data_IF_570930009572
#
_entry.id   IF_570930009572
#
_cell.length_a   1.000
_cell.length_b   1.000
_cell.length_c   1.000
_cell.angle_alpha   90.00
_cell.angle_beta   90.00
_cell.angle_gamma   90.00
#
_symmetry.space_group_name_H-M   'P 1'
#
loop_
_entity.id
_entity.type
_entity.pdbx_description
1 polymer ?
#
# COMPACT_ATOMS: atom_id res chain seq x y z
N UNK A 1 -3.73 20.78 -22.89
CA UNK A 1 -4.49 19.97 -22.42
C UNK A 1 -5.53 19.92 -23.05
N UNK A 2 -5.29 18.73 -24.76
CA UNK A 2 -6.56 18.74 -25.76
C UNK A 2 -6.40 17.36 -25.91
N UNK A 3 -5.38 16.79 -25.38
CA UNK A 3 -5.32 15.28 -26.43
C UNK A 3 -5.76 14.15 -25.29
N UNK A 4 -6.84 13.96 -23.90
CA UNK A 4 -7.01 12.62 -23.44
C UNK A 4 -8.66 12.23 -23.85
N UNK A 5 -8.37 11.91 -25.29
CA UNK A 5 -10.24 11.63 -25.94
C UNK A 5 -10.14 10.13 -26.82
N UNK A 6 -8.99 9.62 -26.96
CA UNK A 6 -8.92 8.36 -27.48
C UNK A 6 -8.89 6.86 -27.09
N UNK A 7 -8.63 7.17 -25.66
CA UNK A 7 -8.72 5.85 -25.24
C UNK A 7 -10.04 4.74 -24.90
N UNK A 8 -10.62 5.36 -24.96
CA UNK A 8 -12.34 4.85 -24.34
C UNK A 8 -12.99 4.09 -25.16
N UNK A 9 -12.27 4.36 -26.89
CA UNK A 9 -13.17 3.43 -27.65
C UNK A 9 -12.71 2.57 -28.04
N UNK A 10 -11.52 1.81 -27.43
CA UNK A 10 -11.17 0.53 -27.88
C UNK A 10 -11.58 -0.62 -27.23
N UNK A 11 -12.14 -0.88 -26.78
CA UNK A 11 -12.71 -2.05 -25.74
C UNK A 11 -13.87 -2.81 -26.15
N UNK A 12 -14.52 -2.21 -27.18
CA UNK A 12 -15.85 -3.18 -27.73
C UNK A 12 -15.69 -3.78 -29.01
N UNK A 13 -14.81 -4.62 -29.39
CA UNK A 13 -14.27 -5.45 -30.49
C UNK A 13 -14.70 -6.98 -29.86
N UNK A 14 -15.86 -7.51 -29.84
CA UNK A 14 -16.49 -8.97 -29.77
C UNK A 14 -15.60 -10.27 -30.39
N UNK A 15 -14.32 -10.67 -29.70
CA UNK A 15 -13.82 -11.62 -30.84
C UNK A 15 -13.48 -12.75 -29.50
N UNK A 16 -14.12 -13.75 -29.46
CA UNK A 16 -14.00 -14.87 -28.39
C UNK A 16 -13.77 -14.56 -27.36
N UNK A 17 -13.47 -13.77 -26.84
CA UNK A 17 -12.89 -13.19 -25.43
C UNK A 17 -13.37 -14.06 -24.17
N UNK A 18 -14.74 -14.68 -24.26
CA UNK A 18 -15.26 -15.24 -23.21
C UNK A 18 -14.84 -16.17 -21.66
N UNK A 19 -13.58 -16.89 -22.76
CA UNK A 19 -13.02 -17.63 -21.83
C UNK A 19 -11.52 -17.19 -21.33
N UNK A 20 -10.89 -16.12 -21.59
CA UNK A 20 -9.54 -15.79 -21.28
C UNK A 20 -9.84 -14.30 -20.39
N UNK A 21 -10.81 -13.63 -20.07
CA UNK A 21 -11.00 -12.18 -19.19
C UNK A 21 -10.88 -12.84 -17.99
N UNK A 22 -11.06 -14.00 -17.53
CA UNK A 22 -10.71 -14.43 -16.29
C UNK A 22 -10.10 -15.32 -15.53
N UNK A 23 -8.51 -14.76 -16.73
CA UNK A 23 -7.58 -15.32 -16.10
C UNK A 23 -6.48 -14.16 -15.32
N UNK A 24 -5.41 -14.88 -14.40
CA UNK A 24 -4.36 -14.04 -14.14
C UNK A 24 -3.55 -14.29 -15.10
N UNK A 25 -2.82 -13.18 -16.43
CA UNK A 25 -1.54 -13.18 -17.27
C UNK A 25 -0.30 -14.40 -16.69
N UNK A 26 -0.49 -15.38 -17.29
CA UNK A 26 0.88 -16.24 -16.87
C UNK A 26 1.95 -15.46 -16.98
N UNK A 27 3.21 -16.09 -16.01
CA UNK A 27 4.54 -15.94 -15.97
C UNK A 27 5.22 -15.90 -17.56
N UNK A 28 4.85 -16.57 -18.52
CA UNK A 28 4.70 -16.50 -19.63
C UNK A 28 4.61 -15.19 -20.41
N UNK A 29 3.07 -15.29 -21.00
CA UNK A 29 3.00 -13.78 -21.06
C UNK A 29 3.24 -12.60 -20.55
N UNK A 30 3.90 -12.35 -18.99
CA UNK A 30 4.12 -11.21 -18.96
C UNK A 30 5.40 -11.12 -19.12
N UNK A 31 6.21 -12.26 -19.32
CA UNK A 31 7.83 -12.10 -20.00
C UNK A 31 7.77 -11.75 -21.70
N UNK A 32 7.04 -11.74 -22.27
CA UNK A 32 6.55 -11.22 -23.34
C UNK A 32 6.32 -9.57 -23.33
N UNK A 33 6.24 -8.80 -22.14
CA UNK A 33 6.36 -7.14 -22.38
C UNK A 33 7.69 -7.04 -21.91
N UNK A 34 8.08 -5.34 -22.48
CA UNK A 34 8.96 -4.88 -22.25
C UNK A 34 9.34 -4.90 -21.10
N UNK A 35 10.63 -4.67 -20.77
CA UNK A 35 11.42 -4.78 -19.43
C UNK A 35 10.19 -3.64 -18.43
N UNK A 36 10.35 -2.51 -18.98
CA UNK A 36 9.58 -1.26 -18.16
C UNK A 36 8.18 -1.41 -18.05
N UNK A 37 7.68 -1.98 -19.09
CA UNK A 37 6.51 -2.07 -18.99
C UNK A 37 5.73 -4.16 -18.06
N UNK A 38 6.62 -4.47 -17.56
CA UNK A 38 6.79 -5.66 -16.86
C UNK A 38 6.74 -4.34 -14.92
N UNK A 39 7.50 -3.43 -15.00
CA UNK A 39 7.53 -2.84 -13.71
C UNK A 39 6.18 -2.01 -13.65
N UNK A 40 5.76 -1.47 -14.62
CA UNK A 40 4.63 -0.91 -14.61
C UNK A 40 3.76 -1.24 -14.57
N UNK A 41 3.14 -2.94 -14.96
CA UNK A 41 1.93 -3.65 -14.78
C UNK A 41 2.49 -4.52 -13.42
N UNK A 42 3.41 -4.67 -12.45
CA UNK A 42 3.87 -5.25 -11.35
C UNK A 42 3.56 -4.41 -10.09
N UNK A 43 3.66 -2.62 -10.56
CA UNK A 43 3.31 -1.76 -9.88
C UNK A 43 1.73 -1.43 -9.99
N UNK A 44 0.82 -1.20 -11.02
CA UNK A 44 -0.09 -1.22 -10.48
C UNK A 44 -1.08 -2.44 -10.21
N UNK A 45 -0.23 -3.88 -10.17
CA UNK A 45 -1.13 -4.97 -9.41
C UNK A 45 -1.23 -4.72 -7.59
N UNK A 46 0.13 -4.42 -7.57
CA UNK A 46 0.62 -4.19 -5.92
C UNK A 46 -0.16 -2.86 -6.19
N UNK A 47 -0.60 -1.93 -6.66
CA UNK A 47 -1.56 -0.78 -5.98
C UNK A 47 -3.19 -0.94 -5.60
N UNK A 48 -3.30 -1.76 -6.64
CA UNK A 48 -4.94 -2.75 -6.82
C UNK A 48 -4.82 -3.30 -5.47
N UNK A 49 -3.98 -3.89 -4.84
CA UNK A 49 -4.45 -4.54 -3.53
C UNK A 49 -3.62 -3.83 -2.21
N UNK A 50 -3.37 -2.68 -2.72
CA UNK A 50 -3.05 -1.54 -1.05
C UNK A 50 -4.44 -1.58 -0.82
N UNK A 51 -5.02 -1.09 -0.70
CA UNK A 51 -6.57 -0.84 -0.38
C UNK A 51 -7.16 -1.68 1.05
N UNK A 52 -6.92 -3.03 0.76
CA UNK A 52 -6.96 -4.07 1.34
C UNK A 52 -6.32 -3.93 2.79
N UNK A 53 -4.79 -3.28 2.66
CA UNK A 53 -3.87 -3.81 3.70
C UNK A 53 -4.01 -2.67 4.73
N UNK A 54 -5.43 -1.60 4.43
CA UNK A 54 -5.57 -0.82 5.24
C UNK A 54 -6.88 -1.54 6.15
N UNK A 55 -7.34 -1.68 5.28
CA UNK A 55 -9.18 -3.00 5.48
C UNK A 55 -8.78 -4.22 6.50
N UNK A 56 -7.91 -4.32 6.06
CA UNK A 56 -7.64 -5.95 6.96
C UNK A 56 -6.68 -5.51 7.56
N UNK A 57 -5.80 -4.34 8.07
CA UNK A 57 -4.95 -4.01 9.49
C UNK A 57 -4.91 -2.54 9.21
N UNK A 58 -6.79 -2.52 10.00
CA UNK A 58 -6.88 -1.01 10.68
C UNK A 58 -5.90 -0.27 12.03
N UNK A 59 -5.32 -0.95 12.24
CA UNK A 59 -4.43 -0.69 13.36
C UNK A 59 -2.73 -0.88 13.01
N UNK A 60 -2.70 -0.79 11.09
CA UNK A 60 -1.14 -1.00 10.43
C UNK A 60 -0.64 0.50 11.31
N UNK A 61 0.53 0.39 11.62
CA UNK A 61 1.38 1.98 11.58
C UNK A 61 1.47 2.71 10.28
N UNK A 62 1.39 3.47 10.68
CA UNK A 62 1.58 4.79 9.83
C UNK A 62 3.28 4.54 8.61
N UNK A 63 4.08 4.29 9.57
CA UNK A 63 5.41 3.21 9.12
C UNK A 63 5.33 2.49 8.10
N UNK A 64 4.10 1.55 8.60
CA UNK A 64 3.79 0.30 7.24
C UNK A 64 2.98 0.97 6.03
N UNK A 65 2.18 1.50 6.06
CA UNK A 65 1.35 2.12 5.52
C UNK A 65 2.15 2.96 4.31
N UNK A 66 3.11 3.81 4.88
CA UNK A 66 3.80 4.78 4.32
C UNK A 66 5.08 3.82 3.49
N UNK A 67 5.41 2.62 4.05
CA UNK A 67 6.52 1.85 3.37
C UNK A 67 6.26 1.32 2.23
N UNK A 68 4.84 0.76 2.37
CA UNK A 68 4.16 0.02 1.02
C UNK A 68 4.16 1.07 -0.04
N UNK A 69 3.12 2.29 0.29
CA UNK A 69 3.03 3.23 -0.87
C UNK A 69 4.29 3.61 -1.46
N UNK A 70 5.48 3.79 -0.35
CA UNK A 70 6.52 4.12 -1.34
C UNK A 70 7.20 3.48 -2.14
N UNK A 71 7.32 1.97 -1.87
CA UNK A 71 7.70 1.12 -2.90
C UNK A 71 6.89 1.23 -3.91
N UNK A 72 5.58 1.06 -3.49
CA UNK A 72 4.27 0.97 -5.24
C UNK A 72 4.72 2.52 -6.30
N UNK A 73 4.86 4.05 -5.24
CA UNK A 73 5.25 4.83 -6.23
C UNK A 73 6.98 4.92 -6.67
N UNK A 74 7.76 4.32 -6.22
CA UNK A 74 8.80 4.31 -6.33
C UNK A 74 9.36 3.68 -7.88
N UNK A 75 8.49 2.07 -7.85
CA UNK A 75 7.99 1.34 -9.01
C UNK A 75 7.48 2.29 -10.35
N UNK A 76 6.37 2.60 -10.13
CA UNK A 76 5.64 3.79 -11.08
C UNK A 76 6.50 4.47 -11.67
N UNK A 77 7.63 5.33 -10.52
CA UNK A 77 8.60 6.52 -10.84
C UNK A 77 9.61 5.89 -11.71
N UNK A 78 10.25 4.66 -11.87
CA UNK A 78 10.92 4.10 -12.42
C UNK A 78 10.46 3.48 -13.83
N UNK A 79 9.45 3.12 -13.77
CA UNK A 79 9.05 2.61 -15.12
C UNK A 79 8.36 3.87 -15.77
N UNK A 80 8.38 5.29 -15.48
CA UNK A 80 7.93 6.43 -16.23
C UNK A 80 8.96 7.18 -16.31
N UNK A 81 9.98 6.95 -15.93
CA UNK A 81 11.59 7.90 -16.15
C UNK A 81 12.60 6.86 -16.54
N UNK A 82 13.15 7.54 -17.59
CA UNK A 82 14.54 6.76 -17.93
C UNK A 82 15.63 7.47 -17.58
N UNK A 83 16.35 7.46 -16.97
CA UNK A 83 17.56 7.55 -16.13
C UNK A 83 17.87 6.79 -15.16
N UNK A 84 19.18 7.05 -14.25
CA UNK A 84 20.14 6.46 -13.39
C UNK A 84 18.95 6.52 -12.25
N UNK A 85 18.50 5.54 -12.05
CA UNK A 85 17.73 6.01 -10.19
C UNK A 85 18.64 6.01 -9.47
N UNK A 86 18.22 6.55 -8.17
CA UNK A 86 18.46 5.86 -6.79
C UNK A 86 18.42 4.73 -6.41
N UNK A 87 19.05 3.55 -6.90
CA UNK A 87 19.70 2.33 -6.72
C UNK A 87 19.26 2.09 -4.96
N UNK A 88 19.97 3.08 -4.03
CA UNK A 88 19.66 2.64 -2.58
C UNK A 88 18.40 3.00 -2.08
N UNK A 89 17.88 3.94 -2.78
CA UNK A 89 16.46 4.11 -2.52
C UNK A 89 15.63 2.96 -2.67
N UNK A 90 15.26 2.86 -4.27
CA UNK A 90 14.67 1.39 -4.03
C UNK A 90 15.10 -0.28 -3.38
N UNK A 91 16.26 -0.26 -2.96
CA UNK A 91 16.82 -1.33 -2.01
C UNK A 91 15.88 -1.06 -1.02
N UNK A 92 16.10 0.42 -0.11
CA UNK A 92 15.47 0.43 0.82
C UNK A 92 14.14 0.44 0.81
N UNK A 93 13.53 1.28 -0.03
CA UNK A 93 11.86 1.04 -0.27
C UNK A 93 11.24 -0.20 -0.41
N UNK A 94 12.00 -1.61 -1.19
CA UNK A 94 11.75 -2.91 -0.95
C UNK A 94 11.77 -3.39 0.14
N UNK A 95 13.12 -3.20 1.06
CA UNK A 95 13.18 -3.95 2.42
C UNK A 95 12.31 -3.27 3.23
N UNK A 96 11.91 -2.48 3.32
CA UNK A 96 10.98 -1.68 4.18
C UNK A 96 9.32 -2.37 4.50
N UNK A 97 8.77 -2.75 2.68
CA UNK A 97 8.01 -3.02 2.62
C UNK A 97 7.94 -4.58 2.77
N UNK A 98 8.81 -5.11 2.73
CA UNK A 98 8.99 -7.00 3.01
C UNK A 98 8.75 -6.63 4.97
N UNK A 99 9.88 -5.71 5.50
CA UNK A 99 9.58 -5.57 7.12
C UNK A 99 8.08 -5.51 7.50
N UNK A 100 7.39 -4.11 6.93
CA UNK A 100 6.02 -4.29 7.38
C UNK A 100 5.01 -5.62 6.84
N UNK A 101 5.33 -6.43 5.84
CA UNK A 101 5.19 -7.56 6.09
C UNK A 101 5.09 -8.62 6.62
N UNK A 102 6.21 -8.49 7.39
CA UNK A 102 6.83 -9.01 8.45
C UNK A 102 6.28 -8.96 10.29
N UNK A 103 6.11 -7.37 9.95
CA UNK A 103 5.57 -7.05 11.49
C UNK A 103 4.12 -7.62 11.48
N UNK A 104 3.30 -7.36 10.74
CA UNK A 104 1.72 -8.04 10.39
C UNK A 104 1.41 -9.50 10.36
N UNK A 105 2.38 -10.29 10.46
CA UNK A 105 2.64 -11.61 10.81
C UNK A 105 2.22 -12.28 12.29
N UNK A 106 2.63 -11.14 13.06
CA UNK A 106 2.44 -11.08 14.75
C UNK A 106 1.00 -11.48 15.04
N UNK A 107 -0.01 -10.89 13.66
CA UNK A 107 -1.29 -11.12 14.08
C UNK A 107 -1.88 -12.67 13.47
N UNK A 108 -3.20 -13.47 14.25
CA UNK A 108 -3.55 -14.65 13.38
C UNK A 108 -4.10 -14.26 12.05
N UNK A 109 -3.76 -15.15 11.22
CA UNK A 109 -5.15 -14.84 9.72
C UNK A 109 -5.00 -14.03 8.87
N UNK A 110 -5.05 -12.57 9.07
CA UNK A 110 -5.39 -11.65 8.70
C UNK A 110 -3.82 -11.52 7.85
N UNK A 111 -2.52 -11.88 8.79
CA UNK A 111 -1.34 -12.13 8.05
C UNK A 111 -0.89 -12.48 6.92
N UNK A 112 -1.27 -13.55 6.56
CA UNK A 112 -0.79 -14.08 5.43
C UNK A 112 -1.29 -13.07 4.14
N UNK A 113 -2.87 -12.61 4.32
CA UNK A 113 -3.17 -11.34 3.11
C UNK A 113 -2.10 -9.96 3.83
N UNK A 114 -1.69 -9.60 4.47
CA UNK A 114 -0.97 -8.53 4.67
C UNK A 114 0.56 -8.58 3.89
N UNK A 115 1.15 -10.20 4.86
CA UNK A 115 2.71 -10.20 4.18
C UNK A 115 2.45 -10.56 2.31
N UNK A 116 1.07 -10.94 1.75
CA UNK A 116 0.91 -10.96 0.08
C UNK A 116 0.62 -9.89 -0.39
N UNK A 117 0.48 -8.92 0.26
CA UNK A 117 0.38 -7.31 -0.36
C UNK A 117 1.99 -6.76 -0.26
N UNK A 118 2.03 -6.36 0.94
CA UNK A 118 3.25 -6.20 1.27
C UNK A 118 5.22 -6.59 0.39
N UNK A 119 4.93 -8.10 0.59
CA UNK A 119 5.77 -8.94 -0.55
C UNK A 119 5.25 -8.31 -2.03
N UNK A 120 4.21 -8.17 -2.77
CA UNK A 120 3.55 -7.48 -4.02
C UNK A 120 4.32 -6.57 -4.06
N UNK A 121 4.42 -5.17 -2.77
CA UNK A 121 4.96 -3.68 -3.35
C UNK A 121 6.34 -4.32 -3.21
N UNK A 122 6.75 -4.70 -2.24
CA UNK A 122 8.66 -5.15 -2.10
C UNK A 122 9.02 -5.92 -3.74
N UNK A 123 7.87 -6.84 -4.24
CA UNK A 123 8.51 -7.37 -5.70
C UNK A 123 8.84 -6.04 -7.11
N UNK A 124 7.36 -5.27 -6.34
CA UNK A 124 7.00 -4.02 -7.98
C UNK A 124 8.53 -3.32 -7.26
N UNK A 125 9.25 -2.96 -6.30
CA UNK A 125 10.48 -2.67 -6.30
C UNK A 125 11.44 -3.27 -6.82
N UNK A 126 11.55 -4.24 -6.58
CA UNK A 126 12.65 -5.04 -6.56
C UNK A 126 12.66 -4.88 -8.52
N UNK A 127 11.56 -5.51 -9.22
CA UNK A 127 12.01 -5.39 -10.39
C UNK A 127 12.32 -4.31 -10.84
N UNK A 128 11.66 -2.52 -10.47
CA UNK A 128 12.44 -1.61 -10.77
C UNK A 128 14.09 -1.08 -10.63
N UNK A 129 14.45 -1.74 -9.36
CA UNK A 129 15.92 -2.07 -9.13
C UNK A 129 16.67 -2.85 -9.86
N UNK A 130 16.29 -3.69 -10.46
CA UNK A 130 16.53 -4.87 -11.54
C UNK A 130 16.69 -4.09 -12.48
N UNK A 131 15.43 -3.50 -13.39
CA UNK A 131 15.58 -3.32 -14.54
C UNK A 131 16.39 -1.71 -14.30
N UNK A 132 16.37 -0.81 -13.45
CA UNK A 132 17.36 0.22 -13.15
C UNK A 132 18.78 -0.16 -13.39
N UNK A 133 19.52 -1.23 -13.04
CA UNK A 133 20.76 -1.75 -13.05
C UNK A 133 20.99 -2.57 -14.51
N UNK A 134 19.97 -2.30 -15.25
CA UNK A 134 20.26 -2.59 -16.84
C UNK A 134 20.40 -1.86 -17.61
N UNK A 135 19.90 -0.73 -17.17
CA UNK A 135 20.73 1.03 -17.91
C UNK A 135 21.70 1.64 -17.65
N UNK A 136 22.63 1.34 -16.51
CA UNK A 136 23.75 1.41 -16.62
C UNK A 136 24.82 1.91 -17.51
N UNK A 137 25.55 2.73 -18.10
CA UNK A 137 26.61 2.99 -18.76
C UNK A 137 27.57 2.10 -19.07
N UNK A 138 27.58 0.83 -18.78
CA UNK A 138 28.51 0.10 -18.37
C UNK A 138 27.53 -1.37 -19.51
N UNK A 139 26.50 -1.30 -20.13
CA UNK A 139 25.29 -1.92 -20.56
C UNK A 139 26.14 -3.11 -21.92
N UNK A 140 27.54 -2.37 -22.48
CA UNK A 140 28.42 -2.84 -23.95
C UNK A 140 29.16 -4.45 -23.43
N UNK A 141 29.65 -4.24 -21.85
CA UNK A 141 30.47 -5.02 -21.19
C UNK A 141 29.52 -5.83 -20.53
N UNK A 142 28.55 -6.18 -20.39
CA UNK A 142 27.66 -6.82 -19.62
C UNK A 142 27.63 -8.70 -20.45
N UNK A 143 27.36 -9.58 -19.82
CA UNK A 143 27.88 -10.72 -20.50
C UNK A 143 25.87 -11.01 -20.89
N UNK A 144 25.68 -11.31 -21.91
CA UNK A 144 24.36 -11.82 -21.93
C UNK A 144 23.35 -12.91 -21.09
N UNK A 145 24.37 -13.70 -20.78
CA UNK A 145 23.78 -14.61 -18.95
C UNK A 145 23.95 -13.56 -18.23
N UNK A 146 24.44 -11.92 -17.99
CA UNK A 146 23.93 -11.14 -17.05
C UNK A 146 22.27 -10.52 -17.31
N UNK A 147 22.16 -10.41 -18.33
CA UNK A 147 20.89 -9.65 -18.69
C UNK A 147 19.99 -10.47 -18.46
N UNK A 148 20.31 -11.74 -19.27
CA UNK A 148 19.15 -12.88 -19.09
C UNK A 148 18.50 -13.27 -17.51
N UNK A 149 19.71 -13.11 -17.12
CA UNK A 149 19.26 -13.28 -15.34
C UNK A 149 18.33 -12.34 -14.72
N UNK A 150 19.64 -11.08 -14.99
CA UNK A 150 18.18 -10.12 -14.74
C UNK A 150 16.75 -9.64 -15.25
N UNK A 151 17.02 -10.19 -16.41
CA UNK A 151 15.18 -10.29 -16.95
C UNK A 151 14.38 -11.42 -16.23
N UNK A 152 15.01 -12.39 -15.99
CA UNK A 152 14.27 -13.72 -15.34
C UNK A 152 14.30 -13.29 -14.00
N UNK A 153 14.45 -12.61 -13.65
CA UNK A 153 14.67 -11.61 -11.81
C UNK A 153 13.36 -10.66 -11.58
N UNK A 154 13.54 -9.99 -12.97
CA UNK A 154 12.23 -8.68 -13.61
C UNK A 154 10.81 -9.58 -13.81
N UNK A 155 10.65 -10.63 -14.12
CA UNK A 155 9.69 -11.15 -14.34
C UNK A 155 9.16 -12.20 -13.29
N UNK A 156 10.03 -12.49 -12.43
CA UNK A 156 9.96 -13.43 -11.29
C UNK A 156 9.43 -12.42 -10.52
N UNK A 157 10.04 -11.48 -9.60
CA UNK A 157 9.56 -10.53 -9.43
C UNK A 157 8.15 -10.00 -9.60
N UNK A 158 7.57 -9.73 -10.58
CA UNK A 158 6.12 -8.80 -11.13
C UNK A 158 5.23 -10.16 -11.08
N UNK A 159 5.41 -11.66 -12.15
CA UNK A 159 4.80 -12.52 -11.33
C UNK A 159 4.17 -12.39 -10.16
N UNK A 160 5.41 -12.76 -8.84
CA UNK A 160 5.28 -12.93 -7.74
C UNK A 160 3.97 -11.80 -6.84
N UNK A 161 4.13 -10.81 -7.81
CA UNK A 161 3.56 -9.70 -7.39
C UNK A 161 1.99 -9.72 -7.77
N UNK A 162 1.74 -10.06 -9.13
CA UNK A 162 0.40 -10.91 -9.21
C UNK A 162 -0.33 -12.24 -8.71
N UNK A 163 0.66 -13.06 -8.21
CA UNK A 163 0.25 -14.14 -7.52
C UNK A 163 -0.20 -13.82 -6.16
N UNK A 164 0.48 -13.17 -5.47
CA UNK A 164 0.31 -12.54 -3.70
C UNK A 164 -0.91 -11.89 -4.25
N UNK A 165 -1.07 -10.46 -5.18
CA UNK A 165 -2.03 -9.89 -5.07
C UNK A 165 -3.25 -10.59 -5.19
N UNK A 166 -2.91 -11.72 -6.14
CA UNK A 166 -4.58 -12.49 -5.99
C UNK A 166 -5.00 -13.93 -5.14
N UNK A 167 -3.47 -14.10 -4.65
CA UNK A 167 -3.69 -14.64 -3.06
C UNK A 167 -4.66 -13.75 -1.71
N UNK A 168 -4.44 -12.18 -2.00
CA UNK A 168 -4.91 -11.37 -0.79
C UNK A 168 -6.39 -11.57 -1.10
N UNK A 169 -6.80 -11.59 -2.56
CA UNK A 169 -8.51 -11.53 -2.70
C UNK A 169 -9.21 -12.51 -2.46
N UNK A 170 -8.69 -13.88 -1.93
CA UNK A 170 -9.68 -15.09 -1.51
C UNK A 170 -11.02 -15.00 -1.12
N UNK A 171 -11.93 -14.76 -1.41
CA UNK A 171 -12.93 -15.89 -1.66
C UNK A 171 -14.44 -14.93 -2.56
N UNK A 172 -14.54 -14.05 -2.94
CA UNK A 172 -15.24 -13.12 -3.30
C UNK A 172 -14.97 -11.90 -4.28
N UNK A 173 -13.90 -12.18 -4.98
CA UNK A 173 -13.25 -11.01 -5.77
C UNK A 173 -12.77 -10.88 -6.97
N UNK A 174 -13.93 -11.63 -7.78
CA UNK A 174 -13.77 -12.08 -9.51
C UNK A 174 -13.04 -10.71 -10.08
N UNK A 175 -14.30 -9.46 -9.57
CA UNK A 175 -13.46 -8.22 -10.56
C UNK A 175 -12.05 -7.56 -10.11
N UNK A 176 -11.19 -8.27 -9.19
CA UNK A 176 -10.38 -7.77 -9.01
C UNK A 176 -8.97 -8.35 -10.33
N UNK A 177 -9.55 -9.66 -10.18
CA UNK A 177 -8.47 -10.57 -10.79
C UNK A 177 -8.59 -10.20 -12.82
N UNK A 178 -10.24 -9.49 -12.69
CA UNK A 178 -10.43 -9.29 -14.37
C UNK A 178 -9.65 -8.05 -14.22
N UNK A 179 -9.58 -6.82 -13.16
CA UNK A 179 -9.13 -5.73 -13.16
C UNK A 179 -7.44 -5.82 -13.83
N UNK A 180 -6.88 -7.23 -12.93
CA UNK A 180 -5.41 -7.24 -13.27
C UNK A 180 -5.01 -7.83 -14.55
N UNK A 181 -5.87 -8.41 -15.08
CA UNK A 181 -5.99 -8.82 -16.81
C UNK A 181 -6.21 -7.71 -17.50
N UNK A 182 -7.25 -6.93 -17.31
CA UNK A 182 -7.32 -5.69 -17.87
C UNK A 182 -6.36 -4.43 -18.18
N UNK A 183 -5.48 -4.48 -17.17
CA UNK A 183 -4.30 -3.36 -17.06
C UNK A 183 -3.10 -4.82 -17.74
N UNK A 184 -2.56 -5.58 -17.91
CA UNK A 184 -1.95 -6.59 -18.75
C UNK A 184 -2.46 -5.96 -20.07
N UNK A 185 -3.65 -6.68 -20.58
CA UNK A 185 -3.84 -6.14 -22.14
C UNK A 185 -3.90 -4.89 -21.97
N UNK A 186 -4.22 -3.69 -21.31
CA UNK A 186 -4.17 -2.28 -21.48
C UNK A 186 -2.04 -1.90 -22.29
N UNK A 187 -1.58 -2.52 -20.78
CA UNK A 187 0.02 -2.45 -20.61
C UNK A 187 0.39 -2.86 -22.32
N UNK A 188 0.02 -3.87 -22.64
CA UNK A 188 0.29 -5.46 -23.82
C UNK A 188 0.13 -4.49 -25.19
N UNK A 189 -1.51 -3.92 -25.05
CA UNK A 189 -1.46 -2.67 -26.29
C UNK A 189 -0.72 -1.66 -26.59
N UNK A 190 -0.57 -0.75 -25.57
CA UNK A 190 -0.08 0.10 -25.71
C UNK A 190 1.65 -0.06 -25.54
N UNK A 191 1.79 -0.56 -25.30
CA UNK A 191 3.31 -1.47 -25.56
C UNK A 191 3.71 -1.57 -27.14
N UNK A 192 2.64 -2.34 -27.71
CA UNK A 192 2.86 -2.92 -28.67
C UNK A 192 2.68 -1.67 -29.82
N UNK A 193 1.49 -0.94 -29.93
CA UNK A 193 0.96 0.69 -30.26
C UNK A 193 2.02 1.61 -30.59
N UNK A 194 3.08 1.68 -29.31
CA UNK A 194 3.44 2.58 -29.32
C UNK A 194 5.13 2.02 -29.59
N UNK A 195 5.12 1.01 -29.75
CA UNK A 195 6.19 0.49 -30.03
C UNK A 195 7.69 0.38 -28.88
N UNK A 196 6.61 0.09 -27.64
CA UNK A 196 8.20 0.27 -27.12
C UNK A 196 8.86 -0.75 -26.70
N UNK A 197 10.11 -0.47 -26.03
CA UNK A 197 11.34 -1.59 -26.20
C UNK A 197 11.69 -1.76 -24.91
N UNK A 198 12.81 -2.82 -24.71
CA UNK A 198 13.16 -2.88 -22.99
C UNK A 198 13.71 -0.91 -22.96
N UNK A 199 14.32 -0.19 -23.29
CA UNK A 199 14.83 0.94 -23.77
C UNK A 199 13.60 1.86 -23.13
N UNK A 200 12.32 1.25 -23.68
CA UNK A 200 11.27 2.92 -23.50
C UNK A 200 10.88 3.14 -22.09
N UNK A 201 10.89 3.67 -21.41
CA UNK A 201 9.67 4.09 -20.52
C UNK A 201 8.01 4.06 -20.69
N UNK A 202 7.62 3.86 -20.03
CA UNK A 202 6.19 3.89 -19.87
C UNK A 202 5.64 5.55 -19.48
N UNK A 203 4.49 5.87 -20.53
CA UNK A 203 3.94 6.97 -20.33
C UNK A 203 3.18 7.12 -18.78
N UNK A 204 3.46 8.00 -17.71
CA UNK A 204 2.92 8.62 -16.45
C UNK A 204 1.59 8.12 -16.67
N UNK A 205 0.77 8.39 -17.92
CA UNK A 205 -0.57 8.39 -18.19
C UNK A 205 -1.12 6.76 -17.32
N UNK A 206 -0.46 6.06 -17.98
CA UNK A 206 -0.50 4.47 -18.05
C UNK A 206 -0.65 3.97 -16.59
N UNK A 207 -0.19 4.96 -15.45
CA UNK A 207 -0.80 5.25 -14.35
C UNK A 207 -1.81 5.38 -13.53
N UNK A 208 -2.81 6.30 -14.48
CA UNK A 208 -3.92 6.88 -14.19
C UNK A 208 -4.56 6.57 -13.16
N UNK A 209 -6.43 6.37 -13.23
CA UNK A 209 -7.52 5.93 -11.88
C UNK A 209 -7.58 4.46 -12.17
N UNK A 210 -6.80 4.13 -11.09
CA UNK A 210 -7.06 2.11 -11.09
C UNK A 210 -8.15 1.95 -11.57
N UNK A 211 -9.47 2.90 -11.28
CA UNK A 211 -11.04 2.21 -11.48
C UNK A 211 -11.47 2.89 -12.15
N UNK A 212 -10.87 3.51 -13.71
CA UNK A 212 -11.85 4.28 -14.24
C UNK A 212 -12.90 4.34 -14.44
N UNK A 213 -13.98 3.29 -13.83
CA UNK A 213 -14.98 3.28 -13.80
C UNK A 213 -15.87 3.49 -12.86
N UNK A 214 -14.79 3.47 -11.80
CA UNK A 214 -15.43 3.61 -10.33
C UNK A 214 -14.86 2.34 -9.51
N UNK A 215 -14.63 2.18 -8.21
CA UNK A 215 -14.33 1.53 -7.42
C UNK A 215 -15.36 0.10 -7.59
N UNK A 216 -14.78 -1.07 -7.42
CA UNK A 216 -15.17 -1.76 -7.71
C UNK A 216 -16.56 -2.13 -6.35
N UNK A 217 -17.99 -2.77 -6.26
CA UNK A 217 -18.84 -3.10 -5.16
C UNK A 217 -17.91 -3.65 -4.31
N UNK A 218 -18.15 -3.73 -3.08
CA UNK A 218 -17.90 -3.94 -1.90
C UNK A 218 -16.41 -3.51 -1.79
N UNK A 219 -15.72 -2.95 -2.73
CA UNK A 219 -14.43 -2.33 -2.49
C UNK A 219 -14.40 -1.73 -0.52
N UNK A 220 -13.19 -1.51 -0.51
CA UNK A 220 -13.30 -0.76 1.25
C UNK A 220 -13.18 0.43 0.80
N UNK A 221 -14.49 1.36 1.45
CA UNK A 221 -14.48 2.19 1.09
C UNK A 221 -13.43 3.25 2.54
N UNK A 222 -12.54 4.64 1.60
CA UNK A 222 -11.75 4.60 3.03
C UNK A 222 -12.35 5.19 3.68
N UNK A 223 -12.56 4.31 4.95
CA UNK A 223 -13.68 4.89 5.96
C UNK A 223 -13.22 5.88 6.31
N UNK A 224 -13.64 7.01 5.96
CA UNK A 224 -13.37 8.73 5.73
C UNK A 224 -13.03 8.84 7.40
N UNK A 225 -11.81 9.55 7.49
CA UNK A 225 -11.26 8.99 9.40
C UNK A 225 -11.81 8.84 10.16
N UNK A 226 -12.72 7.19 10.47
CA UNK A 226 -12.87 6.80 11.34
C UNK A 226 -12.52 7.77 12.85
N UNK A 227 -13.24 8.21 12.97
CA UNK A 227 -12.66 8.89 14.77
C UNK A 227 -12.51 7.60 15.08
N UNK A 228 -10.75 8.36 15.82
CA UNK A 228 -10.17 7.09 16.42
C UNK A 228 -10.57 6.23 17.69
N UNK A 229 -10.93 4.96 17.43
CA UNK A 229 -11.68 4.16 18.41
C UNK A 229 -10.97 4.34 19.65
N UNK A 230 -11.24 5.55 19.91
CA UNK A 230 -10.72 6.05 21.40
C UNK A 230 -11.52 5.47 22.84
N UNK A 231 -11.03 4.50 23.31
CA UNK A 231 -11.84 4.02 24.68
C UNK A 231 -11.80 5.52 25.81
N UNK A 232 -12.68 6.46 25.67
CA UNK A 232 -12.60 6.92 26.86
C UNK A 232 -13.04 6.37 28.19
N UNK A 233 -11.82 6.49 28.65
CA UNK A 233 -11.73 6.14 30.26
C UNK A 233 -11.62 7.65 31.44
N UNK A 234 -12.82 7.04 32.39
CA UNK A 234 -13.38 8.55 33.32
C UNK A 234 -12.55 8.17 34.27
N UNK A 235 -12.04 8.55 35.11
CA UNK A 235 -11.44 8.50 36.25
C UNK A 235 -11.07 9.13 37.48
N UNK A 236 -12.28 8.82 38.43
CA UNK A 236 -12.80 10.43 39.26
C UNK A 236 -11.37 9.95 40.24
N UNK A 237 -11.13 10.83 40.94
CA UNK A 237 -10.34 11.49 42.02
C UNK A 237 -11.05 10.98 43.35
N UNK A 238 -11.02 9.84 44.10
CA UNK A 238 -11.77 10.35 45.62
C UNK A 238 -11.98 11.32 46.38
N UNK A 239 -12.71 11.80 47.05
CA UNK A 239 -13.20 12.95 47.52
C UNK A 239 -12.55 12.67 48.69
N UNK A 240 -11.88 14.15 49.12
CA UNK A 240 -10.83 14.13 50.23
C UNK A 240 -9.79 13.75 50.16
N UNK A 241 -9.12 13.32 49.20
CA UNK A 241 -7.88 13.02 49.24
C UNK A 241 -6.55 14.11 49.00
N UNK A 242 -5.82 14.10 50.20
CA UNK A 242 -4.68 15.33 50.23
C UNK A 242 -3.88 15.20 48.88
N UNK A 243 -2.97 16.15 49.25
CA UNK A 243 -1.64 16.57 47.83
C UNK A 243 -1.09 14.89 48.23
N UNK A 244 -0.53 14.15 48.58
CA UNK A 244 0.90 13.41 49.18
C UNK A 244 -0.29 12.04 48.57
N UNK A 245 -1.30 11.78 49.07
CA UNK A 245 -2.43 10.94 48.34
C UNK A 245 -2.66 10.95 46.78
N UNK A 246 -2.52 12.01 46.40
CA UNK A 246 -2.97 12.54 45.10
C UNK A 246 -2.09 12.14 44.11
N UNK A 247 -0.52 12.43 44.87
CA UNK A 247 0.69 11.95 44.05
C UNK A 247 0.91 10.33 44.15
N UNK A 248 0.57 9.62 45.16
CA UNK A 248 0.63 8.35 45.07
C UNK A 248 -0.83 7.74 44.40
N UNK A 249 -1.83 8.19 44.25
CA UNK A 249 -2.78 7.54 43.17
C UNK A 249 -2.69 8.02 41.82
N UNK A 250 -1.90 9.32 40.78
CA UNK A 250 -1.54 9.55 39.69
C UNK A 250 -0.12 8.40 39.54
N UNK A 251 0.95 8.30 40.48
CA UNK A 251 1.78 7.19 40.21
C UNK A 251 0.57 5.61 39.88
N UNK A 252 0.32 5.53 40.80
CA UNK A 252 -0.46 4.28 40.60
C UNK A 252 -1.25 4.20 38.73
N UNK A 253 -2.19 5.36 38.86
CA UNK A 253 -2.61 5.38 37.42
C UNK A 253 -1.78 5.13 36.01
N UNK A 254 -0.24 5.89 36.26
CA UNK A 254 0.59 5.76 35.18
C UNK A 254 1.47 4.64 35.03
N UNK A 255 1.34 3.39 36.30
CA UNK A 255 1.46 2.26 35.99
C UNK A 255 0.53 1.47 35.60
N UNK A 256 -0.43 1.56 35.91
CA UNK A 256 -1.96 1.17 35.24
C UNK A 256 -1.72 1.35 33.39
N UNK A 257 -1.65 2.07 33.01
CA UNK A 257 -1.84 2.28 31.88
C UNK A 257 -0.40 2.02 31.31
N UNK A 258 0.57 2.22 32.22
CA UNK A 258 1.77 1.52 31.07
C UNK A 258 1.58 -0.58 31.14
N UNK A 259 1.12 -0.77 32.06
CA UNK A 259 0.65 -2.14 32.09
C UNK A 259 -0.59 -2.38 31.42
N UNK A 260 -1.85 -1.78 30.76
CA UNK A 260 -2.75 -1.56 29.98
C UNK A 260 -2.01 -1.49 28.50
N UNK A 261 -1.05 -0.67 28.35
CA UNK A 261 -0.72 -0.40 26.83
C UNK A 261 0.85 -1.51 26.74
N UNK A 262 1.64 -2.47 27.41
CA UNK A 262 1.86 -3.40 27.49
C UNK A 262 1.12 -5.03 27.16
N UNK A 263 -0.31 -4.92 27.92
CA UNK A 263 -0.83 -5.75 27.18
C UNK A 263 -1.47 -5.28 25.63
N UNK A 264 -1.77 -4.10 25.68
CA UNK A 264 -2.57 -4.22 24.37
C UNK A 264 -1.20 -4.47 22.75
N UNK A 265 -0.25 -4.03 23.46
CA UNK A 265 1.11 -4.77 22.53
C UNK A 265 1.16 -6.11 22.42
N UNK A 266 1.03 -6.61 23.81
CA UNK A 266 1.06 -8.35 23.33
C UNK A 266 -0.45 -8.95 23.03
N UNK A 267 -1.19 -8.03 22.79
CA UNK A 267 -2.35 -8.72 21.57
C UNK A 267 -2.27 -8.17 20.15
N UNK A 268 -1.12 -7.51 20.23
CA UNK A 268 -1.06 -6.90 18.56
C UNK A 268 -0.78 -5.74 17.77
N UNK A 269 -1.85 -4.95 19.21
CA UNK A 269 -1.55 -3.72 18.98
C UNK A 269 -0.44 -2.39 18.91
N UNK A 270 -0.56 -1.29 18.98
CA UNK A 270 0.77 0.01 18.96
C UNK A 270 0.77 0.34 20.02
N UNK A 271 0.00 0.12 21.51
CA UNK A 271 0.17 0.83 22.74
C UNK A 271 -0.91 1.76 22.64
N UNK A 272 -0.86 2.39 24.22
CA UNK A 272 -2.25 2.85 24.62
C UNK A 272 -1.65 4.27 24.58
N UNK A 273 -1.66 5.31 23.93
CA UNK A 273 -1.14 7.23 24.45
C UNK A 273 -2.50 7.85 25.34
N UNK A 274 -2.00 8.21 25.84
CA UNK A 274 -2.83 9.17 26.66
C UNK A 274 -2.97 10.53 26.09
N UNK A 275 -3.93 10.92 25.53
CA UNK A 275 -4.67 12.21 25.10
C UNK A 275 -5.00 13.03 26.18
N UNK A 276 -4.60 14.35 25.96
CA UNK A 276 -4.64 15.32 27.35
C UNK A 276 -6.29 15.97 26.77
N UNK A 277 -6.65 16.45 27.76
CA UNK A 277 -8.07 16.52 27.09
C UNK A 277 -8.15 18.05 26.21
N UNK A 278 -7.17 18.76 26.67
CA UNK A 278 -6.93 19.93 26.07
C UNK A 278 -6.56 19.80 24.32
N UNK A 279 -5.38 18.42 23.95
CA UNK A 279 -5.10 18.66 22.83
C UNK A 279 -6.19 17.99 22.02
N UNK A 280 -7.42 17.13 22.58
CA UNK A 280 -8.41 16.43 22.22
C UNK A 280 -9.30 17.57 21.25
N UNK A 281 -9.20 18.46 22.28
CA UNK A 281 -10.51 19.36 21.56
C UNK A 281 -9.97 20.03 20.63
N UNK A 282 -8.21 20.75 21.06
CA UNK A 282 -7.85 21.08 19.39
C UNK A 282 -7.71 20.56 18.30
N UNK A 283 -7.86 18.94 18.17
CA UNK A 283 -7.71 18.22 17.05
C UNK A 283 -8.25 17.73 16.52
N UNK A 284 -10.04 17.83 17.22
CA UNK A 284 -11.42 17.93 16.85
C UNK A 284 -11.84 19.74 16.06
N UNK A 285 -11.33 20.36 16.95
CA UNK A 285 -12.02 21.88 16.10
C UNK A 285 -11.14 21.98 15.08
N UNK A 286 -9.95 21.46 14.59
CA UNK A 286 -9.59 21.84 13.29
C UNK A 286 -10.94 20.92 11.85
N UNK A 287 -11.50 20.14 12.53
CA UNK A 287 -12.27 19.60 11.18
C UNK A 287 -13.87 20.05 11.03
N UNK A 288 -14.14 21.00 12.30
CA UNK A 288 -15.77 21.35 12.32
C UNK A 288 -15.50 22.37 13.36
N UNK A 289 -15.89 23.57 12.01
CA UNK A 289 -15.98 24.60 13.01
C UNK A 289 -17.64 24.87 12.87
N UNK A 290 -18.60 24.81 14.36
CA UNK A 290 -19.57 25.07 14.63
C UNK A 290 -19.51 24.88 16.32
N UNK A 291 -19.36 26.25 15.93
CA UNK A 291 -19.48 27.57 17.49
C UNK A 291 -20.13 26.43 18.74
N UNK A 292 -20.19 26.51 20.63
CA UNK A 292 -20.84 26.49 21.27
C UNK A 292 -20.44 27.03 22.65
N UNK A 293 -20.55 27.81 23.35
CA UNK A 293 -20.10 28.29 24.88
C UNK A 293 -20.20 27.70 26.05
N UNK A 294 -18.97 28.10 26.48
CA UNK A 294 -17.98 27.93 27.75
C UNK A 294 -18.68 28.07 29.28
N UNK A 295 -19.55 27.19 29.97
CA UNK A 295 -19.00 28.18 31.10
C UNK A 295 -19.80 26.25 32.40
N UNK A 296 -18.67 25.87 32.58
CA UNK A 296 -18.62 24.92 33.96
C UNK A 296 -17.27 23.98 33.93
N UNK A 297 -16.48 24.72 35.31
CA UNK A 297 -15.30 24.73 35.64
C UNK A 297 -15.08 23.30 36.38
N UNK A 298 -14.60 21.97 35.80
CA UNK A 298 -14.61 20.87 37.03
C UNK A 298 -13.18 20.31 36.51
N UNK A 299 -11.93 20.44 37.52
CA UNK A 299 -10.78 20.02 36.89
C UNK A 299 -10.97 18.99 36.66
N UNK A 300 -10.78 18.07 35.71
CA UNK A 300 -10.39 16.71 35.13
C UNK A 300 -8.85 16.28 35.27
N UNK A 301 -8.30 15.55 35.87
CA UNK A 301 -7.16 14.81 35.08
C UNK A 301 -7.72 13.42 35.08
N UNK A 302 -7.53 13.35 33.62
CA UNK A 302 -7.81 12.23 32.30
C UNK A 302 -6.74 11.60 32.27
#
# INVERSE_FOLDING_TARGET
WTGCGRINGLFTKEVGVENSVNRIPTKAEIAELPRWAQVAFAARCARRVQPFYKHSFPDATRINIDSIENAISLAEKYAAHFGTPDTTASFVAARKAEAAGEDALVGLSASEIARDISESAANAAKAADRAARLVGPTSSELSWSVIDTARAGITGASWNAVKLANSALHANYLEHTIGMHRDYLLIKELSSLENWTDGTPVPPEVFGPMWAEGEPEGWPEEEGAHEPCCLKMEIASPAGMNESQSTVFNQKMAAFFAELSALHVGMGGTGLKILDQDSFESDLVDQDQLVCDPSSSSGVLV
#
